data_IF_372098285852
#
_entry.id   IF_372098285852
#
_cell.length_a   1.000
_cell.length_b   1.000
_cell.length_c   1.000
_cell.angle_alpha   90.00
_cell.angle_beta   90.00
_cell.angle_gamma   90.00
#
_symmetry.space_group_name_H-M   'P 1'
#
loop_
_entity.id
_entity.type
_entity.pdbx_description
1 polymer ?
#
# COMPACT_ATOMS: atom_id res chain seq x y z
N UNK A 1 18.99 -5.67 18.27
CA UNK A 1 18.84 -4.67 16.79
C UNK A 1 18.44 -3.37 17.88
N UNK A 2 18.85 -1.89 16.73
CA UNK A 2 18.91 -0.64 17.44
C UNK A 2 17.14 -0.49 16.86
N UNK A 3 16.59 0.22 17.81
CA UNK A 3 15.26 0.53 17.72
C UNK A 3 14.98 1.93 18.08
N UNK A 4 14.38 2.72 17.07
CA UNK A 4 14.04 4.00 17.11
C UNK A 4 13.38 4.42 18.70
N UNK A 5 14.47 5.29 18.76
CA UNK A 5 13.28 6.26 20.52
C UNK A 5 12.59 7.11 20.06
N UNK A 6 11.92 7.31 19.09
CA UNK A 6 10.69 8.40 19.25
C UNK A 6 9.52 7.07 18.43
N UNK A 7 9.67 6.13 17.48
CA UNK A 7 8.73 5.77 16.89
C UNK A 7 9.11 3.95 17.08
N UNK A 8 8.48 2.92 16.58
CA UNK A 8 9.06 1.95 16.50
C UNK A 8 9.84 1.47 15.84
N UNK A 9 10.68 1.44 14.71
CA UNK A 9 11.20 1.15 13.83
C UNK A 9 12.28 0.48 13.87
N UNK A 10 12.64 -0.08 13.44
CA UNK A 10 14.51 -1.27 13.73
C UNK A 10 14.91 -1.00 12.96
N UNK A 11 16.76 -0.94 13.11
CA UNK A 11 17.60 -0.37 12.31
C UNK A 11 17.61 -1.34 10.71
N UNK A 12 17.40 -2.68 10.52
CA UNK A 12 16.84 -3.44 9.65
C UNK A 12 15.42 -3.79 8.58
N UNK A 13 15.19 -1.83 8.56
CA UNK A 13 14.35 -1.55 7.93
C UNK A 13 14.46 -2.31 6.17
N UNK A 14 13.60 -2.78 5.48
CA UNK A 14 13.95 -2.99 4.23
C UNK A 14 14.11 -1.84 3.16
N UNK A 15 13.50 -0.36 3.42
CA UNK A 15 13.86 0.63 3.14
C UNK A 15 15.36 1.41 3.59
N UNK A 16 15.80 0.66 4.23
CA UNK A 16 17.38 1.51 4.35
C UNK A 16 17.09 2.28 5.73
N UNK A 17 16.09 2.41 6.91
CA UNK A 17 16.20 3.43 7.43
C UNK A 17 17.86 3.90 8.10
N UNK A 18 17.55 5.49 8.59
CA UNK A 18 19.15 5.37 8.73
C UNK A 18 18.86 6.09 10.39
N UNK A 19 19.36 6.30 11.62
CA UNK A 19 19.41 6.78 12.68
C UNK A 19 20.35 7.89 13.45
N UNK A 20 19.98 9.10 13.96
CA UNK A 20 20.99 10.22 13.97
C UNK A 20 21.84 9.55 15.51
N UNK A 21 22.66 10.78 16.10
CA UNK A 21 23.03 10.37 17.61
C UNK A 21 21.92 10.53 18.50
N UNK A 22 21.10 10.78 18.44
CA UNK A 22 20.22 10.77 19.45
C UNK A 22 19.52 9.86 19.39
N UNK A 23 19.54 8.19 18.45
CA UNK A 23 18.54 7.19 18.45
C UNK A 23 17.29 7.66 17.39
N UNK A 24 17.53 8.70 16.89
CA UNK A 24 16.09 9.05 16.18
C UNK A 24 15.84 8.78 14.41
N UNK A 25 15.01 8.10 14.25
CA UNK A 25 15.57 7.20 12.81
C UNK A 25 14.87 8.84 11.71
N UNK A 26 15.81 8.63 10.55
CA UNK A 26 15.53 9.43 9.61
C UNK A 26 13.74 9.85 9.21
N UNK A 27 12.95 8.76 8.82
CA UNK A 27 11.62 8.93 8.95
C UNK A 27 10.63 10.00 10.25
N UNK A 28 10.96 9.59 11.57
CA UNK A 28 10.49 10.65 12.28
C UNK A 28 11.19 12.05 12.07
N UNK A 29 12.34 12.12 11.30
CA UNK A 29 12.91 13.44 11.36
C UNK A 29 12.65 14.21 10.23
N UNK A 30 12.23 13.31 9.23
CA UNK A 30 11.57 13.52 7.70
C UNK A 30 10.15 14.20 7.89
N UNK A 31 8.94 13.85 9.33
CA UNK A 31 8.38 13.55 9.35
C UNK A 31 7.85 15.46 10.10
N UNK A 32 8.80 15.77 10.73
CA UNK A 32 9.23 17.07 11.29
C UNK A 32 8.84 17.92 10.40
N UNK A 33 9.24 18.07 9.50
CA UNK A 33 9.61 18.78 8.57
C UNK A 33 7.79 19.18 7.88
N UNK A 34 6.84 18.16 8.27
CA UNK A 34 5.37 18.57 8.09
C UNK A 34 5.01 19.31 8.41
N UNK A 35 5.47 19.77 9.79
CA UNK A 35 4.86 20.98 10.99
C UNK A 35 5.65 22.64 10.29
N UNK A 36 6.49 22.08 9.88
CA UNK A 36 7.22 23.24 9.54
C UNK A 36 7.11 24.45 7.67
N UNK A 37 6.33 23.20 7.16
CA UNK A 37 6.43 23.43 5.67
C UNK A 37 5.01 24.40 5.34
N UNK A 38 4.78 25.19 4.69
CA UNK A 38 4.41 26.02 4.38
C UNK A 38 3.35 25.41 3.16
N UNK A 39 2.31 24.57 3.43
CA UNK A 39 0.86 23.71 2.67
C UNK A 39 0.22 24.32 1.60
N UNK A 40 -0.12 25.49 2.03
CA UNK A 40 -0.78 26.50 0.69
C UNK A 40 0.21 26.68 -0.10
N UNK A 41 1.54 27.15 0.06
CA UNK A 41 2.34 27.55 -1.05
C UNK A 41 2.47 26.58 -1.75
N UNK A 42 2.92 25.24 -1.83
CA UNK A 42 2.77 23.96 -1.74
C UNK A 42 1.70 23.70 -2.71
N UNK A 43 0.32 23.95 -2.58
CA UNK A 43 -0.58 23.53 -3.23
C UNK A 43 -0.82 24.43 -4.60
N UNK A 44 -0.71 25.68 -4.18
CA UNK A 44 -0.58 26.69 -5.18
C UNK A 44 0.25 26.23 -6.08
N UNK A 45 2.06 25.38 -5.34
CA UNK A 45 2.53 25.30 -6.86
C UNK A 45 2.08 24.23 -7.62
N UNK A 46 1.52 23.11 -7.04
CA UNK A 46 0.98 21.92 -7.28
C UNK A 46 -0.37 22.69 -8.49
N UNK A 47 -1.27 23.48 -7.83
CA UNK A 47 -2.49 24.04 -9.16
C UNK A 47 -1.89 24.61 -10.49
N UNK A 48 -0.10 25.50 -10.11
CA UNK A 48 0.38 25.79 -11.20
C UNK A 48 0.92 24.97 -12.19
N UNK A 49 1.86 23.57 -11.26
CA UNK A 49 2.36 22.60 -12.26
C UNK A 49 1.23 21.74 -13.22
N UNK A 50 0.08 21.66 -12.99
CA UNK A 50 -0.88 21.05 -13.42
C UNK A 50 -1.81 21.36 -14.63
N UNK A 51 -1.28 23.08 -14.44
CA UNK A 51 -1.52 23.85 -15.51
C UNK A 51 -1.68 23.62 -17.13
N UNK A 52 -0.49 23.45 -16.57
CA UNK A 52 0.76 22.82 -18.08
C UNK A 52 0.42 21.21 -18.65
N UNK A 53 -0.20 20.53 -18.14
CA UNK A 53 -0.75 19.46 -18.51
C UNK A 53 -2.19 19.30 -18.79
N UNK A 54 -3.21 20.23 -18.44
CA UNK A 54 -4.96 20.46 -18.64
C UNK A 54 -4.70 20.14 -20.59
N UNK A 55 -5.34 19.18 -21.17
CA UNK A 55 -5.77 19.02 -22.23
C UNK A 55 -6.61 20.21 -22.66
N UNK A 56 -6.17 20.89 -24.08
CA UNK A 56 -6.25 21.79 -24.63
C UNK A 56 -7.78 21.02 -25.50
N UNK A 57 -8.06 19.67 -25.40
CA UNK A 57 -9.13 19.32 -26.24
C UNK A 57 -10.19 19.33 -24.61
N UNK A 58 -11.67 19.09 -25.00
CA UNK A 58 -12.54 18.82 -23.91
C UNK A 58 -12.58 16.92 -23.22
N UNK A 59 -11.83 16.38 -24.45
CA UNK A 59 -12.63 15.23 -25.18
C UNK A 59 -11.41 14.00 -24.62
N UNK A 60 -10.24 14.40 -23.98
CA UNK A 60 -9.06 14.14 -23.09
C UNK A 60 -9.02 14.07 -22.09
N UNK A 61 -8.28 12.49 -21.29
CA UNK A 61 -7.89 13.23 -19.84
C UNK A 61 -6.65 14.18 -19.79
N UNK A 62 -6.47 14.87 -18.46
CA UNK A 62 -5.63 15.41 -18.39
C UNK A 62 -4.47 14.46 -17.64
N UNK A 63 -4.44 14.11 -17.03
CA UNK A 63 -3.62 13.23 -16.14
C UNK A 63 -4.33 11.48 -15.88
N UNK A 64 -3.42 10.57 -15.39
CA UNK A 64 -3.50 9.59 -14.70
C UNK A 64 -3.90 9.12 -13.45
N UNK A 65 -4.36 8.81 -12.88
CA UNK A 65 -4.60 8.59 -11.42
C UNK A 65 -4.30 6.90 -11.19
N UNK A 66 -3.53 6.31 -10.35
CA UNK A 66 -3.71 5.19 -10.62
C UNK A 66 -4.46 4.70 -9.18
N UNK A 67 -5.12 3.72 -9.22
CA UNK A 67 -6.69 3.92 -7.42
C UNK A 67 -6.60 1.88 -7.72
N UNK A 68 -7.01 2.10 -6.29
CA UNK A 68 -7.49 0.45 -5.63
C UNK A 68 -8.70 0.35 -4.76
N UNK A 69 -9.14 0.06 -4.11
CA UNK A 69 -10.63 -0.23 -3.56
C UNK A 69 -10.22 0.22 -2.22
N UNK A 70 -9.34 0.80 -1.86
CA UNK A 70 -8.04 0.90 -0.27
C UNK A 70 -7.48 2.10 -0.42
N UNK A 71 -7.01 2.50 0.47
CA UNK A 71 -5.45 3.32 0.70
C UNK A 71 -6.11 4.66 0.47
N UNK A 72 -5.10 5.70 -0.12
CA UNK A 72 -5.71 6.56 -0.18
C UNK A 72 -6.36 7.24 -1.15
N UNK A 73 -7.23 6.19 -2.30
CA UNK A 73 -7.43 6.40 -3.46
C UNK A 73 -8.83 7.60 -3.73
N UNK A 74 -9.64 7.65 -2.85
CA UNK A 74 -10.46 8.61 -2.98
C UNK A 74 -10.19 9.78 -2.25
N UNK A 75 -9.14 9.92 -1.68
CA UNK A 75 -8.81 11.04 -1.28
C UNK A 75 -7.16 11.50 -2.56
N UNK A 76 -7.05 10.88 -3.33
CA UNK A 76 -6.28 11.65 -4.34
C UNK A 76 -7.21 11.76 -5.35
N UNK A 77 -8.39 10.49 -5.64
CA UNK A 77 -9.15 11.31 -6.79
C UNK A 77 -9.74 12.70 -6.16
N UNK A 78 -10.23 12.73 -5.31
CA UNK A 78 -11.11 14.21 -4.46
C UNK A 78 -10.28 15.39 -4.90
N UNK A 79 -8.89 15.20 -4.45
CA UNK A 79 -7.88 16.35 -4.58
C UNK A 79 -7.45 16.33 -6.11
N UNK A 80 -7.33 15.75 -7.37
CA UNK A 80 -7.37 15.90 -8.59
C UNK A 80 -8.92 16.29 -9.19
N UNK A 81 -9.88 15.63 -8.39
CA UNK A 81 -10.87 16.16 -9.91
C UNK A 81 -11.51 17.26 -9.06
N UNK A 82 -11.64 17.25 -7.63
CA UNK A 82 -12.38 18.35 -7.09
C UNK A 82 -11.97 19.75 -6.37
N UNK A 83 -10.36 19.27 -6.29
CA UNK A 83 -9.41 20.89 -5.58
C UNK A 83 -8.99 21.18 -6.76
N UNK A 84 -8.32 20.33 -7.88
CA UNK A 84 -7.92 21.12 -8.92
C UNK A 84 -8.53 20.63 -10.28
N UNK A 85 -9.51 20.21 -10.21
CA UNK A 85 -10.53 20.30 -11.35
C UNK A 85 -10.38 19.69 -12.75
N UNK A 86 -9.02 18.70 -12.49
CA UNK A 86 -8.71 18.10 -13.78
C UNK A 86 -9.35 17.02 -14.19
N UNK A 87 -9.22 16.09 -15.10
CA UNK A 87 -10.10 14.98 -15.98
C UNK A 87 -8.99 13.87 -15.56
N UNK A 88 -9.32 13.27 -14.24
CA UNK A 88 -8.38 11.94 -14.72
C UNK A 88 -9.09 10.77 -15.17
N UNK A 89 -7.76 9.91 -15.84
CA UNK A 89 -7.76 8.71 -16.36
C UNK A 89 -7.70 7.65 -15.01
N UNK A 90 -8.69 7.07 -13.88
CA UNK A 90 -8.34 6.03 -13.49
C UNK A 90 -7.54 4.76 -13.68
N UNK A 91 -6.77 4.41 -13.10
CA UNK A 91 -5.67 3.43 -13.53
C UNK A 91 -6.12 2.38 -12.63
N UNK A 92 -6.03 0.64 -12.79
CA UNK A 92 -5.86 -0.01 -11.60
C UNK A 92 -5.68 -1.58 -12.13
N UNK A 93 -4.84 -1.73 -11.51
CA UNK A 93 -4.14 -3.17 -11.45
C UNK A 93 -5.01 -4.73 -10.73
N UNK A 94 -5.81 -5.35 -10.91
CA UNK A 94 -6.33 -6.43 -10.54
C UNK A 94 -5.28 -7.33 -9.69
N UNK A 95 -5.79 -6.79 -8.10
CA UNK A 95 -4.40 -8.09 -7.32
C UNK A 95 -4.66 -9.28 -7.63
N UNK A 96 -5.92 -9.90 -7.49
CA UNK A 96 -6.97 -11.51 -7.58
C UNK A 96 -7.08 -11.60 -6.52
N UNK A 97 -6.36 -10.96 -5.14
CA UNK A 97 -6.89 -10.94 -3.99
C UNK A 97 -8.02 -10.30 -2.91
N UNK A 98 -9.00 -9.98 -3.69
CA UNK A 98 -9.78 -8.54 -4.06
C UNK A 98 -10.76 -9.19 -2.59
N UNK A 99 -11.46 -8.04 -1.91
CA UNK A 99 -12.31 -8.45 -0.88
C UNK A 99 -13.55 -7.65 -1.73
N UNK A 100 -14.69 -7.82 -1.13
CA UNK A 100 -15.75 -7.34 -0.99
C UNK A 100 -15.90 -5.85 -1.19
N UNK A 101 -15.23 -5.44 0.38
CA UNK A 101 -15.44 -4.32 0.54
C UNK A 101 -14.40 -3.31 -0.38
N UNK A 102 -13.51 -4.05 -0.81
CA UNK A 102 -12.46 -3.44 -1.95
C UNK A 102 -13.03 -3.52 -3.63
N UNK A 103 -13.75 -3.93 -3.90
CA UNK A 103 -14.47 -4.28 -4.76
C UNK A 103 -15.91 -3.09 -5.16
N UNK A 104 -16.32 -2.89 -3.87
CA UNK A 104 -17.33 -2.09 -3.84
C UNK A 104 -16.97 -0.16 -3.59
N UNK A 105 -15.47 -0.17 -2.90
CA UNK A 105 -15.20 0.96 -2.97
C UNK A 105 -14.55 1.65 -4.45
N UNK A 106 -13.84 -0.10 -4.87
CA UNK A 106 -13.31 0.73 -5.94
C UNK A 106 -14.83 0.87 -7.55
N UNK A 107 -15.67 0.07 -6.91
CA UNK A 107 -16.99 0.54 -8.21
C UNK A 107 -17.23 1.75 -7.80
N UNK A 108 -17.55 2.41 -6.19
CA UNK A 108 -18.24 3.45 -6.15
C UNK A 108 -17.53 4.83 -6.03
N UNK A 109 -15.96 4.54 -6.10
CA UNK A 109 -15.15 5.69 -6.33
C UNK A 109 -14.79 6.13 -8.00
N UNK A 110 -15.31 5.32 -8.76
CA UNK A 110 -15.75 5.61 -9.93
C UNK A 110 -16.75 6.34 -10.32
N UNK A 111 -17.54 6.03 -10.08
CA UNK A 111 -19.52 5.91 -10.05
C UNK A 111 -19.45 7.96 -9.30
N UNK A 112 -18.98 7.69 -7.82
CA UNK A 112 -19.00 8.99 -7.06
C UNK A 112 -18.52 10.01 -7.88
N UNK A 113 -17.69 10.13 -8.20
CA UNK A 113 -16.84 10.37 -9.34
C UNK A 113 -16.69 11.25 -10.57
N UNK A 114 -17.39 10.36 -10.90
CA UNK A 114 -17.78 10.28 -12.58
C UNK A 114 -16.59 10.30 -13.16
N UNK A 115 -15.54 9.32 -13.40
CA UNK A 115 -14.61 9.31 -14.16
C UNK A 115 -14.55 7.78 -14.97
N UNK A 116 -13.56 7.77 -15.28
CA UNK A 116 -13.53 6.49 -16.72
C UNK A 116 -12.47 5.50 -15.93
N UNK A 117 -12.45 4.59 -15.57
CA UNK A 117 -11.34 2.99 -15.11
C UNK A 117 -10.74 2.25 -16.14
N UNK A 118 -9.56 2.18 -15.93
CA UNK A 118 -8.70 1.13 -17.31
C UNK A 118 -8.58 0.23 -16.34
N UNK A 119 -8.59 -1.01 -16.06
CA UNK A 119 -8.34 -2.52 -15.47
C UNK A 119 -7.30 -3.05 -16.56
N UNK A 120 -6.39 -3.47 -15.46
CA UNK A 120 -5.15 -4.61 -16.20
C UNK A 120 -5.63 -5.81 -15.49
N UNK A 121 -6.19 -6.71 -15.90
CA UNK A 121 -6.07 -7.95 -15.04
C UNK A 121 -5.07 -9.01 -15.98
N UNK A 122 -4.53 -10.22 -15.26
CA UNK A 122 -3.91 -10.83 -16.13
C UNK A 122 -4.10 -12.38 -15.77
N UNK A 123 -4.21 -13.17 -16.38
CA UNK A 123 -4.75 -15.07 -16.05
C UNK A 123 -4.16 -15.16 -14.51
N UNK A 124 -4.95 -16.11 -14.25
CA UNK A 124 -4.67 -16.33 -12.60
C UNK A 124 -3.70 -17.74 -12.96
N UNK A 125 -3.83 -18.20 -14.00
CA UNK A 125 -2.94 -18.91 -14.27
C UNK A 125 -0.93 -18.45 -14.32
N UNK A 126 -0.94 -17.53 -14.64
CA UNK A 126 0.45 -16.91 -14.75
C UNK A 126 0.46 -16.25 -13.94
N UNK A 127 -0.20 -15.52 -12.85
CA UNK A 127 0.19 -14.85 -11.51
C UNK A 127 0.41 -16.00 -10.55
N UNK A 128 -0.42 -17.37 -10.58
CA UNK A 128 0.17 -18.28 -9.64
C UNK A 128 1.01 -18.63 -9.73
N UNK A 129 1.96 -18.91 -11.45
CA UNK A 129 3.69 -19.08 -11.69
C UNK A 129 4.39 -18.21 -11.35
N UNK A 130 4.08 -17.02 -11.74
CA UNK A 130 4.90 -15.85 -10.83
C UNK A 130 5.25 -15.81 -9.54
N UNK A 131 4.09 -16.14 -8.91
CA UNK A 131 3.71 -15.92 -7.68
C UNK A 131 4.46 -17.18 -6.52
N UNK A 132 4.43 -18.22 -7.56
CA UNK A 132 5.58 -19.52 -6.83
C UNK A 132 6.87 -19.20 -6.96
N UNK A 133 7.36 -18.37 -8.20
CA UNK A 133 8.68 -18.17 -8.20
C UNK A 133 9.02 -16.88 -7.65
N UNK A 134 8.43 -16.45 -7.33
CA UNK A 134 8.48 -15.07 -6.56
C UNK A 134 8.59 -14.91 -4.84
N UNK A 135 7.59 -16.04 -4.42
CA UNK A 135 8.24 -16.89 -3.10
C UNK A 135 9.15 -17.49 -2.74
N UNK A 136 9.78 -18.27 -4.29
CA UNK A 136 11.33 -19.22 -3.86
C UNK A 136 12.21 -18.12 -4.03
N UNK A 137 12.38 -17.00 -5.06
CA UNK A 137 13.21 -15.88 -5.26
C UNK A 137 13.53 -14.81 -3.81
N UNK A 138 12.26 -14.76 -3.03
CA UNK A 138 12.16 -13.20 -2.69
C UNK A 138 11.23 -13.65 -1.36
N UNK A 139 10.51 -14.72 -0.89
CA UNK A 139 9.90 -15.25 -0.24
C UNK A 139 8.67 -14.20 -0.52
N UNK A 140 8.06 -13.46 -1.88
CA UNK A 140 7.45 -12.83 -2.05
C UNK A 140 5.94 -13.11 -3.07
N UNK A 141 4.66 -13.00 -2.23
CA UNK A 141 3.25 -13.45 -2.43
C UNK A 141 3.11 -12.22 -3.21
N UNK A 142 3.98 -11.00 -3.17
CA UNK A 142 2.86 -9.60 -3.29
C UNK A 142 3.56 -9.04 -4.63
N UNK A 143 4.69 -9.79 -5.37
CA UNK A 143 5.64 -9.37 -6.53
C UNK A 143 4.51 -8.77 -7.92
N UNK A 144 3.70 -9.69 -8.32
CA UNK A 144 2.99 -8.89 -9.47
C UNK A 144 1.96 -8.11 -8.95
N UNK A 145 1.36 -7.67 -7.88
CA UNK A 145 0.43 -6.77 -7.61
C UNK A 145 1.47 -5.42 -7.66
N UNK A 146 2.78 -5.50 -7.19
CA UNK A 146 3.28 -4.25 -7.33
C UNK A 146 4.10 -3.86 -8.49
N UNK A 147 4.47 -5.00 -9.00
CA UNK A 147 4.87 -4.79 -10.71
C UNK A 147 3.78 -4.37 -11.61
N UNK A 148 2.09 -4.91 -11.08
CA UNK A 148 1.10 -4.55 -12.21
C UNK A 148 0.65 -3.07 -11.80
N UNK A 149 0.77 -2.92 -10.62
CA UNK A 149 0.38 -1.57 -9.99
C UNK A 149 1.11 -0.64 -10.26
N UNK A 150 2.15 -0.84 -10.35
CA UNK A 150 3.08 0.74 -10.97
C UNK A 150 4.33 0.21 -12.32
N UNK A 151 3.48 -0.85 -12.64
CA UNK A 151 3.88 -0.38 -14.44
C UNK A 151 2.76 -0.10 -15.24
N UNK A 152 1.36 -0.52 -15.21
CA UNK A 152 0.15 -0.31 -15.79
C UNK A 152 -0.26 1.13 -16.01
N UNK A 153 0.41 1.93 -15.24
CA UNK A 153 -0.14 3.62 -15.24
C UNK A 153 0.77 3.92 -16.10
N UNK A 154 2.20 3.40 -16.28
CA UNK A 154 3.13 3.95 -17.06
C UNK A 154 2.82 3.45 -18.83
N UNK A 155 2.42 2.42 -18.84
CA UNK A 155 2.28 1.87 -20.13
C UNK A 155 0.86 2.48 -20.70
N UNK A 156 0.31 2.93 -19.64
CA UNK A 156 -1.41 3.58 -20.11
C UNK A 156 -1.55 4.95 -20.56
N UNK A 157 0.10 6.00 -19.92
CA UNK A 157 0.39 6.84 -20.04
C UNK A 157 1.12 7.00 -21.39
N UNK A 158 1.57 6.45 -21.86
CA UNK A 158 2.71 5.87 -23.45
C UNK A 158 1.62 5.85 -24.50
N UNK A 159 0.68 4.92 -23.79
CA UNK A 159 -0.24 4.40 -25.30
C UNK A 159 -1.26 5.24 -25.28
N UNK A 160 -1.51 5.87 -24.45
CA UNK A 160 -3.14 7.35 -24.52
C UNK A 160 -1.86 8.35 -24.54
N UNK A 161 -1.03 8.57 -24.79
CA UNK A 161 -0.43 9.97 -24.86
C UNK A 161 -0.62 10.90 -23.64
N UNK A 162 -0.65 10.17 -22.65
CA UNK A 162 -1.14 11.27 -21.30
C UNK A 162 -0.04 11.24 -20.23
N UNK A 163 1.05 12.40 -20.01
CA UNK A 163 1.85 12.75 -19.90
C UNK A 163 2.11 12.86 -18.08
N UNK A 164 1.21 13.50 -17.56
CA UNK A 164 0.92 13.30 -15.91
C UNK A 164 0.22 12.12 -15.15
N UNK A 165 1.13 11.41 -14.33
CA UNK A 165 0.60 10.67 -13.67
C UNK A 165 0.56 11.18 -12.00
N UNK A 166 -0.51 11.26 -11.22
CA UNK A 166 -0.41 11.55 -9.92
C UNK A 166 -0.86 10.40 -8.85
N UNK A 167 0.43 9.93 -8.17
CA UNK A 167 0.27 9.71 -7.54
C UNK A 167 -0.25 9.49 -6.25
N UNK A 168 0.01 9.17 -4.78
CA UNK A 168 -0.63 9.42 -3.02
C UNK A 168 0.93 9.95 -2.59
N UNK A 169 0.83 8.98 -1.83
CA UNK A 169 2.66 8.90 -0.62
C UNK A 169 3.41 8.79 -1.55
N UNK A 170 4.82 8.79 -1.77
CA UNK A 170 6.18 8.52 -2.08
C UNK A 170 6.72 8.02 -0.35
N UNK A 171 6.86 6.52 -0.44
CA UNK A 171 7.38 5.81 0.90
C UNK A 171 8.45 6.30 1.51
N UNK A 172 9.48 6.64 0.33
CA UNK A 172 10.64 7.37 0.75
C UNK A 172 10.69 8.35 1.46
N UNK A 173 9.79 9.07 1.52
CA UNK A 173 9.46 10.73 2.18
C UNK A 173 8.70 10.17 3.37
N UNK A 174 7.56 9.63 3.07
CA UNK A 174 6.49 9.75 4.32
C UNK A 174 6.75 8.69 5.53
N UNK A 175 7.60 7.11 4.89
CA UNK A 175 7.61 5.85 5.87
C UNK A 175 8.84 6.10 6.58
N UNK A 176 10.36 6.27 5.59
CA UNK A 176 11.34 6.15 5.96
C UNK A 176 12.27 7.23 5.67
N UNK A 177 12.39 8.40 5.31
CA UNK A 177 12.94 9.74 5.62
C UNK A 177 14.36 9.59 4.56
N UNK A 178 14.26 8.74 3.85
CA UNK A 178 14.92 8.48 2.48
C UNK A 178 15.20 9.79 1.35
N UNK A 179 14.66 10.82 1.34
CA UNK A 179 14.47 11.75 0.90
C UNK A 179 13.06 12.77 1.74
N UNK A 180 13.35 14.10 1.60
CA UNK A 180 13.23 15.16 2.24
C UNK A 180 11.48 15.95 1.42
N UNK A 181 11.12 16.32 2.21
CA UNK A 181 10.02 16.77 1.13
C UNK A 181 10.22 18.17 0.44
N UNK A 182 11.30 18.82 1.08
CA UNK A 182 12.27 19.57 -0.28
C UNK A 182 12.80 19.02 -1.25
N UNK A 183 13.17 17.84 -1.38
CA UNK A 183 13.65 17.44 -2.66
C UNK A 183 11.96 17.27 -4.06
N UNK A 184 11.26 16.89 -3.39
CA UNK A 184 10.12 17.22 -4.22
C UNK A 184 10.16 15.69 -5.16
N UNK A 185 10.82 14.59 -4.56
CA UNK A 185 10.96 13.56 -5.77
C UNK A 185 9.76 13.21 -6.09
N UNK A 186 9.98 12.70 -7.69
CA UNK A 186 9.33 12.67 -8.24
C UNK A 186 9.19 10.28 -8.66
N UNK A 187 8.66 10.07 -9.64
CA UNK A 187 8.66 8.82 -10.26
C UNK A 187 9.50 8.26 -10.79
N UNK A 188 10.69 7.84 -10.67
CA UNK A 188 11.53 6.58 -11.24
C UNK A 188 11.37 5.54 -11.23
N UNK A 189 12.00 4.61 -12.28
CA UNK A 189 12.34 3.55 -12.61
C UNK A 189 12.92 2.88 -11.52
N UNK A 190 14.13 3.09 -11.36
CA UNK A 190 15.48 3.29 -10.37
C UNK A 190 14.39 2.48 -8.76
N UNK A 191 13.75 3.68 -8.62
CA UNK A 191 13.38 3.75 -7.19
C UNK A 191 12.46 2.66 -7.00
N UNK A 192 11.60 1.71 -8.12
CA UNK A 192 10.48 1.24 -8.57
C UNK A 192 11.32 -0.15 -8.59
N UNK A 193 12.27 -0.13 -8.94
CA UNK A 193 12.85 -1.91 -9.13
C UNK A 193 14.03 -1.75 -8.01
N UNK A 194 14.23 -0.99 -7.55
CA UNK A 194 15.48 -1.16 -6.03
C UNK A 194 14.42 -1.75 -4.60
N UNK A 195 13.38 -0.75 -4.35
CA UNK A 195 12.07 -1.08 -3.84
C UNK A 195 11.19 -1.57 -3.85
N UNK A 196 10.25 -1.48 -4.62
CA UNK A 196 9.02 -1.66 -4.68
C UNK A 196 8.93 -3.22 -5.31
N UNK A 197 10.28 -3.78 -6.02
CA UNK A 197 10.05 -4.85 -6.83
C UNK A 197 11.33 -5.86 -6.23
N UNK A 198 12.35 -4.98 -4.97
CA UNK A 198 13.09 -5.64 -4.69
C UNK A 198 14.35 -6.28 -5.74
N UNK A 199 14.61 -5.47 -5.94
CA UNK A 199 15.60 -5.51 -7.51
C UNK A 199 14.93 -6.42 -8.09
N UNK A 200 13.98 -6.69 -8.55
CA UNK A 200 14.06 -7.67 -9.84
C UNK A 200 12.50 -6.97 -10.74
N UNK A 201 12.97 -6.57 -11.76
CA UNK A 201 11.91 -6.29 -12.91
C UNK A 201 11.75 -7.82 -13.42
N UNK A 202 10.94 -7.29 -14.74
CA UNK A 202 10.53 -8.54 -15.13
C UNK A 202 11.35 -9.40 -16.03
N UNK A 203 12.71 -8.58 -16.28
CA UNK A 203 13.86 -9.23 -17.07
C UNK A 203 14.41 -9.82 -15.68
N UNK A 204 14.32 -9.45 -15.07
CA UNK A 204 15.35 -9.62 -14.01
C UNK A 204 14.77 -11.25 -13.02
N UNK A 205 13.56 -11.25 -13.09
CA UNK A 205 12.78 -12.46 -12.71
C UNK A 205 12.64 -13.43 -13.96
N UNK A 206 12.46 -13.24 -15.58
CA UNK A 206 12.29 -14.20 -16.26
C UNK A 206 14.01 -14.87 -16.07
N UNK A 207 14.98 -14.17 -16.38
CA UNK A 207 16.54 -14.86 -16.04
C UNK A 207 16.69 -15.31 -14.82
N UNK A 208 16.19 -15.02 -13.72
CA UNK A 208 16.45 -16.22 -12.44
C UNK A 208 15.34 -17.30 -12.12
N UNK A 209 14.17 -17.28 -13.20
CA UNK A 209 13.33 -17.85 -12.52
C UNK A 209 13.49 -19.45 -13.66
N UNK A 210 13.81 -20.57 -12.59
CA UNK A 210 13.28 -21.87 -13.99
C UNK A 210 12.26 -22.17 -14.85
N UNK A 211 10.78 -21.53 -14.52
CA UNK A 211 9.99 -22.08 -14.67
C UNK A 211 8.62 -21.03 -15.32
N UNK A 212 9.53 -19.70 -15.57
CA UNK A 212 8.46 -19.07 -16.15
C UNK A 212 9.55 -18.42 -18.15
N UNK A 213 8.32 -18.32 -18.66
CA UNK A 213 8.08 -17.91 -19.76
C UNK A 213 8.61 -16.18 -20.34
N UNK A 214 8.78 -15.71 -21.14
CA UNK A 214 8.54 -14.43 -22.09
C UNK A 214 6.92 -13.67 -21.86
N UNK A 215 6.31 -14.86 -22.34
CA UNK A 215 4.76 -14.48 -22.49
C UNK A 215 4.27 -14.64 -20.92
N UNK A 216 4.48 -14.64 -19.88
CA UNK A 216 4.09 -14.22 -18.77
C UNK A 216 4.16 -13.18 -17.83
N UNK A 217 5.39 -12.70 -18.64
CA UNK A 217 6.10 -11.36 -17.46
C UNK A 217 5.83 -10.32 -18.88
N UNK A 218 5.29 -10.47 -19.98
CA UNK A 218 4.98 -9.27 -21.00
C UNK A 218 4.35 -8.33 -20.36
N UNK A 219 3.05 -8.54 -19.42
CA UNK A 219 2.14 -7.55 -18.95
C UNK A 219 2.58 -6.30 -18.01
N UNK A 220 4.07 -7.15 -16.99
CA UNK A 220 4.50 -6.14 -16.27
C UNK A 220 6.08 -6.00 -17.25
N UNK A 221 6.29 -5.53 -18.15
CA UNK A 221 7.09 -4.92 -18.72
C UNK A 221 7.32 -3.68 -19.11
N UNK A 222 8.29 -2.88 -18.31
CA UNK A 222 8.22 -1.46 -18.35
C UNK A 222 8.58 -0.63 -19.70
N UNK A 223 8.09 0.08 -20.25
CA UNK A 223 7.71 0.83 -21.56
C UNK A 223 9.36 1.57 -21.40
N UNK A 224 9.75 1.28 -22.41
CA UNK A 224 11.24 1.95 -22.89
C UNK A 224 11.07 3.60 -23.25
N UNK A 225 11.67 3.92 -22.16
CA UNK A 225 13.02 5.10 -21.87
C UNK A 225 12.27 6.19 -23.13
N UNK A 226 12.89 5.75 -24.16
CA UNK A 226 12.55 6.57 -25.47
C UNK A 226 11.23 6.61 -25.71
N UNK A 227 10.26 6.15 -25.15
CA UNK A 227 8.65 5.91 -25.55
C UNK A 227 8.20 7.04 -24.30
N UNK A 228 8.50 6.62 -23.29
CA UNK A 228 8.37 7.67 -21.91
C UNK A 228 8.53 9.08 -22.30
N UNK A 229 9.91 9.27 -22.70
CA UNK A 229 10.78 10.72 -23.14
C UNK A 229 9.88 11.18 -24.21
N UNK A 230 9.63 10.52 -25.11
CA UNK A 230 8.69 11.17 -26.61
C UNK A 230 7.01 11.69 -25.83
N UNK A 231 6.79 10.97 -25.03
CA UNK A 231 5.50 11.66 -24.30
C UNK A 231 5.71 12.91 -23.25
N UNK A 232 6.91 12.77 -22.66
CA UNK A 232 7.29 13.42 -21.85
C UNK A 232 6.37 12.91 -20.02
N UNK A 233 6.82 11.96 -19.73
CA UNK A 233 5.85 11.25 -18.60
C UNK A 233 6.20 11.66 -17.21
N UNK A 234 5.43 12.29 -16.42
CA UNK A 234 6.48 12.67 -15.35
C UNK A 234 5.00 11.81 -14.09
N UNK A 235 5.50 11.22 -13.36
CA UNK A 235 4.82 10.82 -12.55
C UNK A 235 5.05 11.71 -10.79
N UNK A 236 4.18 12.29 -10.51
CA UNK A 236 4.20 13.02 -9.11
C UNK A 236 3.67 13.07 -8.18
N UNK A 237 4.28 13.07 -6.69
CA UNK A 237 3.37 12.52 -5.64
C UNK A 237 2.79 13.64 -4.46
N UNK A 238 1.41 13.72 -4.58
CA UNK A 238 0.35 14.27 -3.79
C UNK A 238 1.43 14.78 -2.40
N UNK A 239 1.87 13.76 -1.53
CA UNK A 239 2.24 13.97 -0.45
C UNK A 239 3.52 15.24 -0.53
N UNK A 240 4.00 15.61 -1.73
CA UNK A 240 4.99 16.86 -1.79
C UNK A 240 4.22 18.01 -1.56
N UNK A 241 3.26 18.25 -2.11
CA UNK A 241 2.12 19.15 -1.88
C UNK A 241 1.08 19.23 -0.93
N UNK A 242 0.41 17.98 -0.22
CA UNK A 242 -0.42 18.22 0.40
C UNK A 242 0.01 17.88 1.80
N UNK A 243 -0.19 18.12 2.74
CA UNK A 243 0.00 17.75 4.11
C UNK A 243 -0.68 16.47 4.48
N UNK A 244 0.29 15.26 4.26
CA UNK A 244 -0.34 13.76 4.12
C UNK A 244 -0.75 13.19 5.67
N UNK A 245 -1.85 13.11 5.85
CA UNK A 245 -2.66 12.30 6.81
C UNK A 245 -3.65 11.14 6.18
N UNK A 246 -3.10 10.05 6.25
CA UNK A 246 -4.19 9.33 6.00
C UNK A 246 -5.12 8.98 6.93
N UNK A 247 -5.13 8.51 7.98
CA UNK A 247 -6.32 8.75 9.07
C UNK A 247 -7.39 9.80 8.85
N UNK A 248 -6.84 10.98 8.52
CA UNK A 248 -7.73 12.64 8.60
C UNK A 248 -8.30 12.04 7.19
N UNK A 249 -7.39 12.08 6.03
CA UNK A 249 -7.79 11.65 4.80
C UNK A 249 -9.06 10.98 4.36
N UNK A 250 -9.08 9.41 5.41
CA UNK A 250 -10.06 8.41 5.31
C UNK A 250 -11.23 8.81 6.00
N UNK A 251 -11.31 9.82 7.05
CA UNK A 251 -12.31 10.01 7.79
C UNK A 251 -13.22 10.81 6.90
N UNK A 252 -12.50 11.93 6.30
CA UNK A 252 -12.73 12.78 5.36
C UNK A 252 -13.56 12.64 4.09
N UNK A 253 -13.14 11.10 3.86
CA UNK A 253 -13.74 9.96 2.46
C UNK A 253 -14.55 9.29 2.86
N UNK A 254 -14.73 8.94 4.63
CA UNK A 254 -15.78 8.05 4.60
C UNK A 254 -17.19 9.23 5.08
N UNK A 255 -17.14 10.37 5.54
CA UNK A 255 -17.90 11.27 5.72
C UNK A 255 -18.67 11.90 4.51
N UNK A 256 -17.78 12.37 3.62
CA UNK A 256 -17.89 13.12 2.29
C UNK A 256 -18.50 11.71 1.04
N UNK A 257 -17.81 10.86 1.22
CA UNK A 257 -18.11 9.38 -0.31
C UNK A 257 -18.44 8.22 0.39
N UNK A 258 -18.97 8.44 1.79
CA UNK A 258 -18.82 6.73 1.99
C UNK A 258 -17.83 5.65 1.94
N UNK A 259 -17.04 6.03 1.84
CA UNK A 259 -15.73 5.18 1.59
C UNK A 259 -15.69 4.01 3.17
N UNK A 260 -15.91 3.02 2.33
CA UNK A 260 -16.16 1.43 3.52
C UNK A 260 -14.80 1.04 4.10
N UNK A 261 -14.45 0.84 5.42
CA UNK A 261 -13.51 0.48 6.45
C UNK A 261 -14.00 -1.40 6.62
N UNK A 262 -13.05 -2.16 6.74
CA UNK A 262 -13.00 -3.48 7.42
C UNK A 262 -11.71 -3.78 8.83
N UNK A 263 -12.41 -4.35 9.54
CA UNK A 263 -11.50 -4.77 10.39
C UNK A 263 -10.10 -5.48 9.94
N UNK A 264 -9.18 -5.24 10.61
CA UNK A 264 -8.01 -6.01 10.42
C UNK A 264 -7.39 -7.29 11.69
N UNK A 265 -7.06 -8.05 11.14
CA UNK A 265 -6.31 -8.94 12.08
C UNK A 265 -5.12 -8.75 12.55
N UNK A 266 -4.91 -8.41 11.95
CA UNK A 266 -2.64 -7.74 12.81
C UNK A 266 -2.66 -6.87 12.34
N UNK A 267 -3.56 -5.87 12.39
CA UNK A 267 -3.57 -4.06 12.74
C UNK A 267 -4.67 -3.40 13.38
N UNK A 268 -4.56 -2.22 14.00
CA UNK A 268 -5.24 -1.57 14.64
C UNK A 268 -6.11 -0.29 13.48
N UNK A 269 -5.61 -0.28 12.04
CA UNK A 269 -6.12 0.16 11.53
C UNK A 269 -7.00 -0.32 10.56
N UNK A 270 -8.35 -0.01 10.17
CA UNK A 270 -9.32 -0.30 9.48
C UNK A 270 -9.71 0.94 8.31
N UNK A 271 -9.03 1.37 7.89
CA UNK A 271 -9.11 1.98 6.91
C UNK A 271 -7.98 1.97 5.57
N UNK A 272 -7.23 1.16 6.14
CA UNK A 272 -5.80 0.69 4.70
C UNK A 272 -6.00 -0.20 4.55
N UNK A 273 -5.81 -0.90 3.36
CA UNK A 273 -5.72 -2.15 2.74
C UNK A 273 -7.06 -3.39 2.91
N UNK A 274 -7.91 -2.47 2.60
CA UNK A 274 -9.22 -3.25 3.33
C UNK A 274 -9.65 -4.01 1.52
N UNK A 275 -8.99 -3.48 0.68
CA UNK A 275 -9.08 -4.23 -0.11
C UNK A 275 -8.30 -5.30 -0.94
N UNK A 276 -7.60 -5.98 -0.04
CA UNK A 276 -7.11 -7.13 -0.42
C UNK A 276 -6.79 -8.16 0.62
N UNK A 277 -7.54 -9.44 0.69
CA UNK A 277 -7.69 -10.69 1.59
C UNK A 277 -6.01 -10.78 2.67
N UNK A 278 -4.86 -10.26 1.40
CA UNK A 278 -3.48 -11.08 2.42
C UNK A 278 -2.53 -9.68 2.42
N UNK A 279 -2.77 -8.58 2.15
CA UNK A 279 -1.68 -7.63 2.36
C UNK A 279 -1.71 -7.50 4.24
N UNK A 280 -2.76 -7.70 4.60
CA UNK A 280 -2.64 -7.10 6.19
C UNK A 280 -2.29 -8.20 6.59
N UNK A 281 -2.71 -9.99 6.27
CA UNK A 281 -2.98 -10.71 6.65
C UNK A 281 -1.39 -11.81 5.92
N UNK A 282 -1.54 -12.82 5.60
CA UNK A 282 -0.65 -13.60 4.96
C UNK A 282 0.60 -12.80 4.33
N UNK A 283 0.65 -11.82 4.03
CA UNK A 283 1.80 -11.08 3.35
C UNK A 283 2.60 -10.10 4.32
N UNK A 284 1.80 -9.61 5.14
CA UNK A 284 2.02 -9.07 6.54
C UNK A 284 3.01 -10.08 7.31
N UNK A 285 2.59 -11.43 8.15
CA UNK A 285 3.23 -12.12 8.46
C UNK A 285 4.59 -12.89 7.84
N UNK A 286 4.47 -13.10 6.49
CA UNK A 286 5.46 -12.82 5.63
C UNK A 286 7.12 -11.98 6.07
N UNK A 287 6.17 -10.61 6.03
CA UNK A 287 7.14 -9.50 6.34
C UNK A 287 7.74 -9.91 7.93
N UNK A 288 7.00 -9.95 8.80
CA UNK A 288 7.29 -10.42 10.02
C UNK A 288 8.22 -11.18 10.19
N UNK A 289 8.24 -12.82 9.48
CA UNK A 289 9.43 -13.93 8.91
C UNK A 289 10.40 -13.34 8.64
N UNK A 290 10.10 -12.47 7.39
CA UNK A 290 11.74 -11.59 7.18
C UNK A 290 12.67 -10.56 8.04
N UNK A 291 11.64 -9.80 8.87
CA UNK A 291 12.18 -8.40 9.32
C UNK A 291 12.13 -8.66 10.42
N UNK A 292 11.36 -9.12 11.16
CA UNK A 292 11.25 -9.51 12.47
C UNK A 292 10.14 -8.13 13.32
N UNK A 293 9.23 -7.54 12.55
CA UNK A 293 8.08 -6.69 12.70
C UNK A 293 7.59 -6.67 11.96
N UNK A 294 5.89 -6.39 12.19
CA UNK A 294 4.63 -6.05 11.25
C UNK A 294 4.41 -4.90 10.95
N UNK A 295 3.33 -4.72 10.38
CA UNK A 295 2.69 -3.66 10.09
C UNK A 295 1.72 -2.90 10.85
N UNK A 296 1.78 -3.39 12.00
CA UNK A 296 1.30 -3.19 12.91
C UNK A 296 2.33 -1.91 13.55
N UNK A 297 3.32 -2.28 13.57
CA UNK A 297 4.90 -0.89 13.64
C UNK A 297 4.75 0.10 12.64
N UNK A 298 4.56 -0.27 11.59
CA UNK A 298 3.96 0.92 10.29
C UNK A 298 3.21 1.63 11.22
N UNK A 299 1.67 1.19 11.18
CA UNK A 299 0.81 1.89 11.46
C UNK A 299 0.90 2.65 12.66
N UNK A 300 1.48 1.81 13.96
CA UNK A 300 1.43 2.60 15.26
C UNK A 300 3.02 3.82 15.09
N UNK A 301 3.94 3.31 14.00
CA UNK A 301 4.87 4.59 13.84
C UNK A 301 4.45 6.10 13.16
N UNK A 302 3.43 5.60 12.28
CA UNK A 302 2.80 6.70 11.70
C UNK A 302 2.04 7.54 12.73
N UNK A 303 1.52 6.86 13.05
CA UNK A 303 0.22 7.16 14.38
C UNK A 303 1.00 8.43 15.68
N UNK A 304 1.91 7.65 16.03
CA UNK A 304 3.35 8.38 16.86
C UNK A 304 3.90 9.24 16.11
N UNK A 305 4.16 9.30 15.01
CA UNK A 305 4.42 10.62 14.66
C UNK A 305 3.80 11.99 14.14
N UNK A 306 2.36 11.36 14.23
CA UNK A 306 1.06 12.50 13.69
C UNK A 306 0.94 12.89 15.47
N UNK A 307 1.41 12.54 16.20
CA UNK A 307 1.02 12.70 17.92
C UNK A 307 -0.24 12.43 18.54
N UNK A 308 -0.96 11.51 17.86
CA UNK A 308 -2.05 10.40 18.30
C UNK A 308 -1.65 9.28 18.87
N UNK A 309 -0.60 8.87 19.22
CA UNK A 309 0.24 7.44 20.03
C UNK A 309 1.47 8.29 20.61
N UNK A 310 1.58 7.40 21.78
CA UNK A 310 2.77 7.38 22.55
C UNK A 310 3.11 6.75 22.07
N UNK A 311 4.53 6.32 22.43
CA UNK A 311 5.82 5.41 21.60
C UNK A 311 5.15 3.99 22.29
N UNK A 312 4.90 3.96 24.08
CA UNK A 312 4.14 3.24 24.78
C UNK A 312 3.14 2.60 24.47
N UNK A 313 1.81 3.29 24.56
CA UNK A 313 1.12 3.12 23.70
C UNK A 313 0.99 2.27 22.10
N UNK A 314 2.16 2.42 20.94
CA UNK A 314 2.03 1.72 20.06
C UNK A 314 3.06 0.40 20.70
N UNK A 315 3.56 0.75 21.59
CA UNK A 315 4.62 -0.70 21.61
C UNK A 315 3.17 -1.87 21.99
N UNK A 316 2.07 -1.68 23.18
CA UNK A 316 0.87 -1.94 23.96
C UNK A 316 0.68 -3.38 22.49
N UNK A 317 -0.03 -2.23 21.20
CA UNK A 317 -0.45 -2.31 19.89
C UNK A 317 0.19 -3.50 19.36
N UNK A 318 1.78 -3.04 19.31
CA UNK A 318 2.47 -4.55 18.92
C UNK A 318 2.28 -5.90 19.50
N UNK A 319 2.14 -5.58 20.96
CA UNK A 319 1.82 -6.87 21.71
C UNK A 319 0.99 -7.56 21.51
N UNK A 320 -0.03 -6.89 21.43
CA UNK A 320 -1.30 -7.17 20.97
C UNK A 320 -1.91 -7.90 19.26
N UNK A 321 -0.98 -7.15 18.58
CA UNK A 321 -1.50 -7.60 16.59
C UNK A 321 -0.19 -8.58 16.33
N UNK A 322 1.17 -8.14 16.47
CA UNK A 322 1.92 -8.71 15.67
C UNK A 322 2.02 -10.32 15.69
N UNK A 323 2.18 -11.17 16.85
CA UNK A 323 2.13 -12.60 16.93
C UNK A 323 0.74 -13.33 16.20
N UNK A 324 -0.41 -12.46 16.16
CA UNK A 324 -1.70 -12.83 15.71
C UNK A 324 -1.31 -13.60 13.83
N UNK A 325 -1.40 -15.31 14.33
CA UNK A 325 -1.76 -15.42 12.64
C UNK A 325 -1.91 -15.21 11.67
N UNK A 326 -1.84 -15.57 10.52
CA UNK A 326 -2.86 -15.23 9.65
C UNK A 326 -3.98 -16.31 9.47
N UNK A 327 -5.07 -15.84 9.30
CA UNK A 327 -6.44 -16.45 8.70
C UNK A 327 -6.50 -17.17 7.32
N UNK A 328 -5.65 -16.09 6.65
CA UNK A 328 -5.68 -16.34 4.94
C UNK A 328 -4.83 -17.30 4.57
N UNK A 329 -4.24 -18.21 5.42
CA UNK A 329 -2.68 -18.92 4.83
C UNK A 329 -3.59 -19.98 3.73
N UNK A 330 -4.81 -20.84 4.66
CA UNK A 330 -5.26 -21.75 3.63
C UNK A 330 -5.79 -21.53 2.27
N UNK A 331 -6.59 -20.59 2.25
CA UNK A 331 -7.23 -20.02 1.05
C UNK A 331 -6.31 -19.16 -0.09
N UNK A 332 -5.08 -18.85 0.24
CA UNK A 332 -3.73 -18.54 -0.45
C UNK A 332 -3.38 -20.14 -1.06
N UNK A 333 -2.69 -20.81 0.01
CA UNK A 333 -2.52 -22.12 -0.37
C UNK A 333 -3.46 -23.24 -1.62
N UNK A 334 -4.45 -23.02 -1.18
CA UNK A 334 -5.78 -23.61 -1.58
C UNK A 334 -5.72 -23.20 -3.31
N UNK A 335 -5.78 -21.50 -3.48
CA UNK A 335 -5.74 -20.67 -4.84
C UNK A 335 -4.42 -21.20 -5.76
N UNK A 336 -3.06 -20.84 -4.94
CA UNK A 336 -1.83 -21.15 -5.47
C UNK A 336 -1.46 -22.87 -5.93
N UNK A 337 -2.46 -23.36 -5.07
CA UNK A 337 -2.02 -24.91 -5.30
C UNK A 337 -0.89 -25.22 -5.01
N UNK A 338 -0.32 -24.98 -3.86
CA UNK A 338 0.89 -25.64 -3.07
C UNK A 338 0.90 -26.02 -1.53
N UNK A 339 1.30 -27.17 -1.55
CA UNK A 339 1.37 -27.73 -0.01
C UNK A 339 2.51 -26.75 0.92
N UNK A 340 1.49 -26.44 2.00
CA UNK A 340 1.93 -25.39 3.56
C UNK A 340 3.46 -26.04 3.89
N UNK A 341 4.09 -26.86 3.94
CA UNK A 341 5.28 -27.28 4.19
C UNK A 341 6.48 -26.59 3.20
N UNK A 342 6.06 -26.92 1.49
CA UNK A 342 6.90 -26.00 0.39
C UNK A 342 6.79 -24.54 0.78
N UNK A 343 5.28 -24.32 1.27
CA UNK A 343 5.92 -22.64 1.13
C UNK A 343 6.21 -22.04 2.43
N UNK A 344 6.13 -22.87 3.54
CA UNK A 344 7.18 -22.48 4.77
C UNK A 344 9.00 -22.66 4.80
N UNK A 345 8.84 -23.78 3.92
CA UNK A 345 10.33 -24.07 3.54
C UNK A 345 10.74 -22.48 2.53
N UNK A 346 10.01 -22.05 1.69
CA UNK A 346 10.21 -20.56 0.70
C UNK A 346 10.19 -19.61 1.61
N UNK A 347 9.37 -19.43 2.80
CA UNK A 347 9.26 -18.40 3.41
C UNK A 347 10.80 -18.19 4.44
N UNK A 348 10.89 -20.05 5.66
CA UNK A 348 11.73 -19.78 6.43
C UNK A 348 13.44 -19.54 5.49
N UNK A 349 13.51 -19.68 4.79
CA UNK A 349 14.84 -19.58 3.70
C UNK A 349 15.21 -18.00 3.91
N UNK A 350 14.66 -17.08 4.30
CA UNK A 350 14.63 -16.00 4.50
C UNK A 350 14.21 -15.03 5.42
N UNK A 351 14.46 -16.20 6.88
CA UNK A 351 14.89 -15.36 8.44
C UNK A 351 16.06 -15.07 8.54
N UNK A 352 16.31 -13.94 9.14
CA UNK A 352 17.43 -13.77 9.03
C UNK A 352 18.27 -14.58 10.85
N UNK A 353 18.93 -15.64 10.88
CA UNK A 353 19.66 -15.26 11.84
C UNK A 353 19.92 -14.68 12.90
N UNK A 354 20.02 -13.26 12.67
CA UNK A 354 20.13 -11.92 13.79
C UNK A 354 18.96 -11.83 14.12
N UNK A 355 17.58 -12.07 13.29
CA UNK A 355 16.48 -11.68 14.38
C UNK A 355 15.63 -12.99 14.80
N UNK A 356 15.97 -14.10 14.28
CA UNK A 356 15.37 -15.21 14.62
C UNK A 356 16.05 -16.79 15.46
N UNK A 357 15.70 -16.98 16.32
CA UNK A 357 16.40 -18.85 16.52
C UNK A 357 15.11 -19.37 16.79
N UNK A 358 15.70 -20.96 17.20
CA UNK A 358 14.83 -22.32 17.33
C UNK A 358 15.02 -22.17 18.83
N UNK A 359 14.10 -22.58 19.34
CA UNK A 359 13.51 -23.26 20.48
C UNK A 359 13.91 -24.63 20.90
N UNK A 360 14.00 -25.33 22.32
CA UNK A 360 13.88 -26.38 22.28
C UNK A 360 13.29 -27.53 21.74
N UNK A 361 11.91 -26.83 21.29
CA UNK A 361 11.05 -27.56 20.11
C UNK A 361 11.41 -27.59 19.24
N UNK A 362 11.88 -26.64 18.45
CA UNK A 362 12.58 -26.11 17.40
C UNK A 362 11.51 -25.25 16.43
N UNK A 363 10.35 -24.71 17.27
CA UNK A 363 9.36 -23.39 16.69
C UNK A 363 10.71 -22.65 16.55
N UNK A 364 10.40 -21.58 15.81
CA UNK A 364 10.53 -20.25 15.42
C UNK A 364 10.07 -19.23 16.35
N UNK A 365 11.58 -18.26 16.89
CA UNK A 365 11.54 -17.21 18.45
C UNK A 365 11.70 -16.14 17.83
N UNK A 366 11.74 -14.86 18.11
CA UNK A 366 12.18 -13.62 17.81
C UNK A 366 13.02 -13.43 19.26
N UNK A 367 14.48 -13.25 18.36
CA UNK A 367 15.61 -12.54 19.55
C UNK A 367 15.09 -11.36 20.80
N UNK A 368 14.65 -10.47 19.45
CA UNK A 368 14.49 -9.16 20.09
C UNK A 368 13.05 -8.67 19.01
N UNK A 369 12.93 -7.68 19.79
CA UNK A 369 11.41 -6.87 19.05
C UNK A 369 11.26 -5.37 19.94
N UNK A 370 10.68 -5.05 19.18
CA UNK A 370 10.34 -3.37 19.99
C UNK A 370 10.17 -2.88 21.46
N UNK A 371 9.57 -4.62 21.70
CA UNK A 371 8.90 -4.58 23.16
C UNK A 371 10.03 -4.71 24.54
N UNK A 372 11.23 -4.83 23.77
CA UNK A 372 12.30 -5.24 24.58
C UNK A 372 12.85 -3.84 25.33
N UNK A 373 12.95 -2.73 24.23
CA UNK A 373 13.18 -1.94 23.82
C UNK A 373 12.17 -0.57 24.61
N UNK A 374 11.59 -0.92 25.32
CA UNK A 374 10.22 -0.08 26.00
C UNK A 374 10.61 1.26 26.59
N UNK A 375 12.25 0.67 27.51
CA UNK A 375 12.47 1.56 28.24
C UNK A 375 14.27 1.97 27.68
N UNK A 376 14.32 1.94 26.55
CA UNK A 376 15.91 2.55 26.16
C UNK A 376 16.12 4.27 26.38
N UNK A 377 17.24 4.62 26.75
CA UNK A 377 18.62 5.41 26.84
C UNK A 377 17.47 6.38 25.68
N UNK A 378 17.30 7.45 26.10
CA UNK A 378 16.99 8.71 24.71
C UNK A 378 15.26 8.81 24.48
N UNK A 379 14.26 7.72 24.94
CA UNK A 379 12.86 7.46 24.60
C UNK A 379 12.44 8.50 25.14
N UNK A 380 11.71 9.73 24.40
CA UNK A 380 10.91 10.62 24.36
C UNK A 380 9.59 10.51 24.40
N UNK A 381 9.05 10.96 25.85
CA UNK A 381 7.98 10.24 26.57
C UNK A 381 7.29 11.65 26.26
N UNK A 382 7.64 12.92 26.34
CA UNK A 382 7.33 14.37 26.60
C UNK A 382 6.99 14.69 25.37
N UNK A 383 7.24 14.23 24.32
CA UNK A 383 6.97 14.46 22.40
C UNK A 383 5.54 13.73 21.98
N UNK A 384 5.19 12.92 22.98
CA UNK A 384 4.21 11.69 22.22
C UNK A 384 3.13 11.79 23.37
N UNK A 385 2.97 13.01 24.22
CA UNK A 385 1.41 13.26 24.65
C UNK A 385 0.73 13.69 23.77
N UNK A 386 -0.18 12.63 24.07
CA UNK A 386 -1.31 12.85 22.65
C UNK A 386 -2.79 13.13 23.21
N UNK A 387 -3.20 14.47 22.54
CA UNK A 387 -4.40 15.09 23.17
C UNK A 387 -5.75 14.83 22.81
N UNK A 388 -5.48 13.91 22.26
CA UNK A 388 -6.62 12.55 21.89
C UNK A 388 -6.72 11.44 21.35
N UNK A 389 -6.91 10.51 21.36
CA UNK A 389 -6.98 9.07 21.72
C UNK A 389 -6.77 8.63 19.83
N UNK A 390 -6.02 7.70 19.61
CA UNK A 390 -5.87 6.94 17.73
C UNK A 390 -7.37 6.31 17.67
N UNK A 391 -8.34 6.41 17.54
CA UNK A 391 -9.60 5.89 17.69
C UNK A 391 -9.65 5.51 15.75
N UNK A 392 -9.70 4.41 14.97
CA UNK A 392 -10.39 3.52 13.52
C UNK A 392 -11.88 3.27 13.61
N UNK A 393 -12.77 4.12 13.35
CA UNK A 393 -14.32 3.96 13.72
C UNK A 393 -14.60 3.01 12.34
N UNK A 394 -15.53 2.22 12.29
CA UNK A 394 -16.03 1.47 11.31
C UNK A 394 -17.37 2.12 10.51
N UNK A 395 -17.19 2.24 8.93
CA UNK A 395 -18.16 2.57 8.26
C UNK A 395 -18.47 1.34 7.59
N UNK A 396 -19.57 1.08 7.76
CA UNK A 396 -19.65 0.03 7.07
C UNK A 396 -20.69 0.24 6.04
N UNK A 397 -20.80 -0.68 4.82
CA UNK A 397 -21.42 -0.42 3.74
C UNK A 397 -22.80 0.20 3.68
N UNK A 398 -23.12 1.65 3.19
CA UNK A 398 -24.15 2.26 2.79
C UNK A 398 -24.93 1.61 1.90
N UNK A 399 -25.04 0.74 0.68
CA UNK A 399 -25.64 0.01 0.25
C UNK A 399 -25.78 -1.14 0.87
N UNK A 400 -26.94 -1.69 1.73
CA UNK A 400 -27.77 -2.64 1.92
C UNK A 400 -28.16 -3.08 0.90
N UNK A 401 -28.63 -2.56 -0.44
CA UNK A 401 -29.32 -2.66 -1.79
C UNK A 401 -29.07 -3.58 -2.34
N UNK A 402 -29.88 -4.49 -3.07
CA UNK A 402 -29.33 -5.80 -3.90
C UNK A 402 -28.95 -5.03 -5.10
N UNK A 403 -29.71 -3.79 -5.60
CA UNK A 403 -28.87 -3.07 -7.17
C UNK A 403 -28.14 -2.68 -6.74
N UNK A 404 -27.48 -1.96 -6.12
CA UNK A 404 -26.43 -1.05 -5.97
C UNK A 404 -25.44 -2.36 -5.96
N UNK A 405 -25.34 -3.19 -4.90
CA UNK A 405 -24.82 -4.81 -5.62
C UNK A 405 -24.74 -5.54 -6.47
N UNK A 406 -25.40 -5.34 -6.91
CA UNK A 406 -25.94 -5.84 -8.37
C UNK A 406 -25.48 -4.92 -9.77
N UNK A 407 -25.35 -3.84 -9.36
CA UNK A 407 -24.39 -2.82 -10.33
C UNK A 407 -22.73 -3.24 -9.97
N UNK A 408 -22.74 -3.07 -9.06
CA UNK A 408 -20.64 -3.68 -8.53
C UNK A 408 -20.52 -4.70 -8.91
N UNK A 409 -21.58 -5.73 -9.20
CA UNK A 409 -21.28 -6.86 -9.33
C UNK A 409 -21.15 -6.73 -10.98
N UNK A 410 -21.93 -6.28 -11.80
CA UNK A 410 -21.70 -6.50 -12.93
C UNK A 410 -20.55 -5.87 -13.25
N UNK A 411 -19.97 -4.50 -12.42
CA UNK A 411 -18.70 -3.92 -12.94
C UNK A 411 -17.35 -4.59 -12.69
N UNK A 412 -17.64 -5.74 -12.32
CA UNK A 412 -16.09 -6.18 -11.82
C UNK A 412 -16.15 -7.61 -11.93
N UNK A 413 -16.54 -8.46 -12.27
CA UNK A 413 -16.53 -9.48 -13.06
C UNK A 413 -16.85 -10.74 -11.76
N UNK A 414 -16.37 -11.95 -12.30
CA UNK A 414 -16.57 -12.67 -10.95
C UNK A 414 -16.49 -13.15 -9.66
N UNK A 415 -16.28 -12.97 -8.48
CA UNK A 415 -15.50 -13.64 -7.40
C UNK A 415 -16.63 -14.51 -6.75
N UNK A 416 -16.04 -16.01 -7.05
CA UNK A 416 -16.41 -17.06 -6.42
C UNK A 416 -17.18 -17.64 -5.19
N UNK A 417 -17.01 -16.77 -3.97
CA UNK A 417 -17.83 -17.15 -2.91
C UNK A 417 -18.55 -16.16 -2.66
N UNK A 418 -19.55 -15.28 -3.77
CA UNK A 418 -20.42 -14.49 -3.42
C UNK A 418 -21.90 -15.20 -3.66
N UNK A 419 -22.29 -15.01 -2.25
CA UNK A 419 -23.74 -15.36 -2.20
C UNK A 419 -24.96 -14.78 -2.26
N UNK A 420 -25.56 -14.06 -2.74
CA UNK A 420 -26.31 -12.85 -2.58
C UNK A 420 -26.82 -12.72 -1.14
N UNK A 421 -27.02 -11.37 -0.75
CA UNK A 421 -27.73 -11.78 0.64
C UNK A 421 -29.17 -12.28 0.26
N UNK A 422 -29.82 -13.30 1.04
CA UNK A 422 -31.16 -14.17 0.86
C UNK A 422 -32.33 -12.68 1.16
N UNK A 423 -33.28 -12.12 -0.04
CA UNK A 423 -33.74 -11.51 0.15
C UNK A 423 -34.51 -11.47 1.24
N UNK A 424 -34.79 -10.96 2.48
CA UNK A 424 -35.60 -11.19 3.76
C UNK A 424 -37.17 -11.60 3.07
N UNK A 425 -37.20 -13.04 4.14
CA UNK A 425 -38.68 -13.22 3.68
C UNK A 425 -39.25 -12.18 4.63
N UNK A 426 -40.25 -11.32 2.92
CA UNK A 426 -41.38 -10.77 3.30
C UNK A 426 -42.33 -11.36 4.28
N UNK A 427 -42.71 -11.27 5.90
CA UNK A 427 -43.40 -11.96 6.52
C UNK A 427 -45.03 -11.61 5.67
N UNK A 428 -45.68 -12.66 5.47
CA UNK A 428 -46.83 -12.37 5.37
C UNK A 428 -47.69 -12.06 6.46
#
# INVERSE_FOLDING_TARGET
LRYCVRCLYPENHPLRLTFDDAGVCSGCRVHEEKDELDWEARFAKLRSLVEGFRSRTRTIHDCIVPVSGARDSYFIVYVVKELLGLRPLLVTYNKQYNTQVGIRNLAYLRSLFGCDLMTMTVSPERVKRITRETLRLRASMYWHCLAGQTVFPVQVAVKFKIPLIIWGAHQGVDQVGMYSHVDEVEMTRKYRKEHDLMGLESEDLLAAADSLQTGDLEQYRYPHDKEIEAIGVRGIYLNNYVRWDTKAQHELMIDKRGYETAEQLRTFDTYNDVDCFHYSGLHDYIKLAKWGYGKVSDHASREIRLKRLTREQGIELVERYQDTKPSDLRLFLDWLEMEEPEFWRSVDAFRDPAIWDRDARGRWRLKDSVVAHRHDAGVDAARLAVAAGCEFRRAPSKAPDVVDDHYVLVGRGWVDDWTPPRAAASGA
#
